data_IF_700526413360
#
_entry.id   IF_700526413360
#
_cell.length_a   1.000
_cell.length_b   1.000
_cell.length_c   1.000
_cell.angle_alpha   90.00
_cell.angle_beta   90.00
_cell.angle_gamma   90.00
#
_symmetry.space_group_name_H-M   'P 1'
#
loop_
_entity.id
_entity.type
_entity.pdbx_description
1 polymer ?
#
# COMPACT_ATOMS: atom_id res chain seq x y z
N UNK A 1 43.06 39.93 5.40
CA UNK A 1 42.03 39.42 6.17
C UNK A 1 40.63 39.48 5.54
N UNK A 2 40.19 39.33 4.64
CA UNK A 2 39.21 38.90 3.71
C UNK A 2 39.00 37.37 3.19
N UNK A 3 39.70 36.64 2.52
CA UNK A 3 39.78 34.98 2.62
C UNK A 3 39.33 33.98 3.73
N UNK A 4 39.63 34.57 4.97
CA UNK A 4 38.83 33.77 5.93
C UNK A 4 37.80 33.81 6.23
N UNK A 5 36.52 34.61 5.89
CA UNK A 5 35.36 34.49 6.03
C UNK A 5 34.72 34.15 5.19
N UNK A 6 35.49 33.41 3.52
CA UNK A 6 35.10 33.10 2.58
C UNK A 6 34.25 31.83 2.77
N UNK A 7 35.98 31.26 3.68
CA UNK A 7 35.87 29.41 3.85
C UNK A 7 34.73 29.55 4.82
N UNK A 8 34.50 30.07 5.83
CA UNK A 8 33.72 29.34 6.82
C UNK A 8 32.11 29.42 6.31
N UNK A 9 31.89 30.55 5.44
CA UNK A 9 30.37 30.47 5.01
C UNK A 9 30.13 28.96 3.87
N UNK A 10 31.54 28.72 3.34
CA UNK A 10 31.27 27.33 2.79
C UNK A 10 31.57 25.95 3.22
N UNK A 11 31.88 26.06 4.02
CA UNK A 11 32.22 24.89 5.31
C UNK A 11 30.35 24.88 5.78
N UNK A 12 30.17 25.76 6.46
CA UNK A 12 28.45 25.79 7.06
C UNK A 12 27.54 25.74 5.80
N UNK A 13 27.64 26.12 4.96
CA UNK A 13 27.01 25.67 3.33
C UNK A 13 26.76 24.44 3.18
N UNK A 14 28.16 23.14 2.83
CA UNK A 14 28.70 22.07 3.10
C UNK A 14 27.38 21.15 4.05
N UNK A 15 28.29 22.03 5.37
CA UNK A 15 27.40 20.85 5.66
C UNK A 15 25.87 21.15 6.36
N UNK A 16 25.05 22.03 5.98
CA UNK A 16 23.62 22.72 5.98
C UNK A 16 23.38 21.44 4.53
N UNK A 17 23.87 21.55 3.28
CA UNK A 17 23.90 20.43 2.05
C UNK A 17 23.56 19.13 3.01
N UNK A 18 24.94 18.43 3.76
CA UNK A 18 25.38 17.34 3.95
C UNK A 18 24.17 16.75 5.06
N UNK A 19 23.09 17.79 5.62
CA UNK A 19 22.17 17.53 6.78
C UNK A 19 20.59 17.69 5.96
N UNK A 20 20.97 18.45 5.21
CA UNK A 20 19.43 17.78 3.96
C UNK A 20 19.35 16.83 3.30
N UNK A 21 20.76 16.28 3.10
CA UNK A 21 20.67 14.81 2.31
C UNK A 21 20.81 13.85 3.14
N UNK A 22 20.20 13.84 4.47
CA UNK A 22 20.74 12.66 5.23
C UNK A 22 19.24 12.80 5.71
N UNK A 23 18.13 13.63 5.28
CA UNK A 23 16.49 13.09 5.83
C UNK A 23 15.99 12.97 4.46
N UNK A 24 16.54 13.15 3.33
CA UNK A 24 15.97 12.30 2.34
C UNK A 24 16.12 10.94 2.29
N UNK A 25 16.25 10.12 2.96
CA UNK A 25 15.52 8.91 2.93
C UNK A 25 14.00 8.67 2.50
N UNK A 26 13.76 9.17 1.64
CA UNK A 26 12.43 9.07 0.93
C UNK A 26 12.63 7.56 0.40
N UNK A 27 11.91 6.75 0.65
CA UNK A 27 11.32 5.27 1.14
C UNK A 27 11.63 4.41 -0.85
N UNK A 28 12.83 4.44 -0.87
CA UNK A 28 13.03 4.38 -2.99
C UNK A 28 13.19 2.76 -2.43
N UNK A 29 11.67 2.53 -2.12
CA UNK A 29 11.14 0.76 -2.54
C UNK A 29 11.86 -0.07 -3.83
N UNK A 30 12.36 -1.25 -3.44
CA UNK A 30 13.50 -1.38 -4.44
C UNK A 30 12.25 -2.28 -5.77
N UNK A 31 12.40 -2.00 -6.80
CA UNK A 31 11.72 -2.36 -8.04
C UNK A 31 12.16 -4.15 -8.32
N UNK A 32 12.09 -4.99 -7.16
CA UNK A 32 11.85 -6.18 -7.26
C UNK A 32 10.19 -6.36 -7.25
N UNK A 33 10.40 -7.95 -8.16
CA UNK A 33 9.44 -8.42 -8.62
C UNK A 33 8.21 -9.43 -6.93
N UNK A 34 9.19 -9.02 -5.96
CA UNK A 34 8.23 -9.25 -4.52
C UNK A 34 9.42 -8.99 -3.43
N UNK A 35 8.13 -7.41 -3.10
CA UNK A 35 8.65 -6.75 -1.98
C UNK A 35 7.60 -6.82 -0.50
N UNK A 36 8.10 -7.14 0.63
CA UNK A 36 7.52 -6.45 1.65
C UNK A 36 7.85 -4.99 2.32
N UNK A 37 5.99 -4.11 2.48
CA UNK A 37 6.35 -3.12 2.97
C UNK A 37 5.40 -2.78 3.94
N UNK A 38 4.49 -1.76 4.85
CA UNK A 38 4.19 -1.65 5.33
C UNK A 38 3.23 -0.25 5.00
N UNK A 39 1.97 -0.54 4.24
CA UNK A 39 0.68 0.54 3.77
C UNK A 39 -0.02 1.19 4.35
N UNK A 40 -0.10 2.44 4.70
CA UNK A 40 -0.18 3.23 5.53
C UNK A 40 -1.02 4.53 5.08
N UNK A 41 -2.40 4.42 5.45
CA UNK A 41 -3.67 5.45 5.19
C UNK A 41 -3.07 6.84 5.61
N UNK A 42 -2.59 7.75 4.34
CA UNK A 42 -2.26 8.99 4.79
C UNK A 42 -2.78 9.73 5.86
N UNK A 43 -4.14 9.88 5.90
CA UNK A 43 -5.31 10.75 7.09
C UNK A 43 -5.11 9.89 8.12
N UNK A 44 -4.80 8.58 8.64
CA UNK A 44 -4.84 8.58 9.88
C UNK A 44 -3.96 7.83 10.60
N UNK A 45 -3.15 7.65 9.73
CA UNK A 45 -1.78 6.85 9.59
C UNK A 45 -1.73 5.35 10.42
N UNK A 46 -3.24 4.90 9.78
CA UNK A 46 -3.26 3.59 10.72
C UNK A 46 -3.09 2.39 9.22
N UNK A 47 -1.89 2.03 9.68
CA UNK A 47 -1.74 0.44 8.53
C UNK A 47 -2.77 -0.30 7.74
N UNK A 48 -2.80 -0.31 6.35
CA UNK A 48 -3.38 -1.49 6.00
C UNK A 48 -3.37 -3.02 6.22
N UNK A 49 -4.66 -3.58 6.72
CA UNK A 49 -4.59 -4.96 7.36
C UNK A 49 -5.80 -6.05 6.94
N UNK A 50 -5.69 -7.33 6.94
CA UNK A 50 -7.12 -7.78 7.23
C UNK A 50 -6.79 -8.13 8.23
N UNK A 51 -8.46 -8.09 8.52
CA UNK A 51 -8.73 -8.44 10.04
C UNK A 51 -10.21 -9.00 10.18
N UNK A 52 -10.74 -10.45 10.15
CA UNK A 52 -11.83 -10.82 10.54
C UNK A 52 -12.15 -11.22 9.04
N UNK A 53 -11.42 -11.03 7.99
CA UNK A 53 -11.51 -11.74 6.48
C UNK A 53 -12.05 -9.88 5.50
N UNK A 54 -11.97 -9.14 6.96
CA UNK A 54 -11.99 -7.52 5.99
C UNK A 54 -10.80 -6.96 5.88
N UNK A 55 -10.82 -5.75 5.16
CA UNK A 55 -9.86 -4.98 5.05
C UNK A 55 -9.86 -3.85 5.51
N UNK A 56 -8.78 -3.25 6.36
CA UNK A 56 -9.20 -1.95 7.15
C UNK A 56 -7.66 -1.76 7.75
N UNK A 57 -7.98 -0.09 8.04
CA UNK A 57 -6.74 0.74 8.34
C UNK A 57 -7.01 1.71 9.29
N UNK A 58 -7.57 0.73 10.30
CA UNK A 58 -8.66 1.66 11.50
C UNK A 58 -7.63 1.39 13.07
N UNK A 59 -6.49 1.05 13.55
CA UNK A 59 -5.94 1.22 14.45
C UNK A 59 -4.47 1.60 14.21
N UNK A 60 -4.11 1.55 15.45
CA UNK A 60 -2.49 2.48 15.05
C UNK A 60 -1.79 0.65 14.82
N UNK A 61 -0.24 0.99 14.62
CA UNK A 61 0.37 0.24 14.48
C UNK A 61 0.76 -0.15 16.41
N UNK A 62 0.35 -1.93 16.27
CA UNK A 62 0.94 -2.26 17.44
C UNK A 62 2.00 -3.19 17.36
N UNK A 63 1.82 -3.93 16.34
CA UNK A 63 2.87 -4.90 15.66
C UNK A 63 3.51 -4.55 14.06
N UNK A 64 4.19 -4.99 13.75
CA UNK A 64 4.69 -4.55 12.16
C UNK A 64 3.64 -5.01 11.41
N UNK A 65 2.82 -4.41 10.44
CA UNK A 65 1.93 -4.91 9.44
C UNK A 65 3.06 -4.77 7.90
N UNK A 66 3.34 -5.55 7.81
CA UNK A 66 3.76 -5.42 6.55
C UNK A 66 2.96 -6.14 5.64
N UNK A 67 2.81 -6.19 4.31
CA UNK A 67 2.03 -6.56 3.26
C UNK A 67 2.87 -7.08 2.05
N UNK A 68 2.61 -8.20 1.08
CA UNK A 68 3.38 -8.50 0.52
C UNK A 68 3.19 -8.11 -0.79
N UNK A 69 3.79 -7.46 -1.56
CA UNK A 69 3.37 -6.62 -3.24
C UNK A 69 3.85 -7.50 -3.75
N UNK A 70 3.40 -8.50 -5.11
CA UNK A 70 3.65 -9.63 -5.92
C UNK A 70 3.70 -9.09 -7.04
N UNK A 71 3.91 -9.06 -7.43
CA UNK A 71 4.02 -8.07 -9.22
C UNK A 71 3.80 -9.41 -10.03
N UNK A 72 3.11 -9.41 -10.74
CA UNK A 72 2.56 -10.38 -11.41
C UNK A 72 3.18 -10.02 -13.47
N UNK A 73 3.51 -10.82 -14.66
CA UNK A 73 4.08 -10.54 -15.73
C UNK A 73 3.27 -9.23 -16.44
N UNK A 74 2.27 -8.79 -15.96
CA UNK A 74 1.78 -7.74 -16.33
C UNK A 74 1.92 -6.30 -15.57
N UNK A 75 3.30 -6.14 -14.95
CA UNK A 75 3.60 -5.28 -14.09
C UNK A 75 2.46 -4.75 -12.75
N UNK A 76 1.31 -5.29 -12.93
CA UNK A 76 0.40 -5.25 -11.42
C UNK A 76 0.60 -6.20 -10.21
N UNK A 77 0.14 -5.64 -9.09
CA UNK A 77 0.73 -5.72 -7.95
C UNK A 77 -0.61 -6.23 -7.36
N UNK A 78 -0.17 -7.88 -6.66
CA UNK A 78 -1.02 -8.68 -5.70
C UNK A 78 -0.72 -8.61 -4.72
N UNK A 79 -1.72 -7.95 -3.50
CA UNK A 79 -1.50 -7.45 -2.14
C UNK A 79 -2.20 -8.62 -1.58
N UNK A 80 -1.09 -9.06 -0.34
CA UNK A 80 -1.27 -10.08 0.07
C UNK A 80 -0.94 -10.01 1.57
N UNK A 81 -1.33 -10.50 2.30
CA UNK A 81 -1.39 -10.09 4.18
C UNK A 81 -0.85 -11.51 4.19
N UNK A 82 0.26 -11.86 4.71
CA UNK A 82 0.97 -13.17 5.36
C UNK A 82 0.56 -13.85 6.83
N UNK A 83 -0.04 -12.36 7.65
CA UNK A 83 -1.10 -12.83 8.72
C UNK A 83 -1.97 -13.75 8.86
N UNK A 84 -2.70 -12.84 7.38
CA UNK A 84 -4.10 -13.16 7.36
C UNK A 84 -3.91 -14.36 6.35
N UNK A 85 -3.81 -14.46 5.99
CA UNK A 85 -3.01 -15.67 4.65
C UNK A 85 -4.21 -14.96 3.87
N UNK A 86 -4.03 -14.13 3.12
CA UNK A 86 -5.30 -13.77 2.46
C UNK A 86 -4.95 -12.74 1.35
N UNK A 87 -5.31 -12.51 0.29
CA UNK A 87 -5.23 -11.45 -0.86
C UNK A 87 -6.02 -10.51 -0.86
N UNK A 88 -5.87 -9.22 -0.84
CA UNK A 88 -6.81 -8.19 -0.96
C UNK A 88 -7.82 -8.05 -2.35
N UNK A 89 -8.97 -8.01 -2.51
CA UNK A 89 -9.61 -8.40 -3.70
C UNK A 89 -10.28 -7.38 -3.97
N UNK A 90 -10.81 -6.69 -4.95
CA UNK A 90 -12.37 -5.86 -5.31
C UNK A 90 -13.57 -7.06 -5.32
N UNK A 91 -14.35 -6.75 -4.69
CA UNK A 91 -15.80 -7.50 -5.22
C UNK A 91 -16.55 -6.66 -6.00
N UNK A 92 -17.07 -7.04 -7.02
CA UNK A 92 -17.88 -6.13 -8.00
C UNK A 92 -18.82 -6.54 -7.62
N UNK A 93 -19.53 -7.58 -7.01
CA UNK A 93 -20.90 -7.45 -6.75
C UNK A 93 -21.15 -6.55 -5.24
N UNK A 94 -20.42 -6.16 -4.72
CA UNK A 94 -20.47 -5.86 -2.85
C UNK A 94 -20.11 -3.93 -3.23
N UNK A 95 -19.42 -3.69 -4.32
CA UNK A 95 -18.62 -2.56 -4.33
C UNK A 95 -17.99 -2.41 -3.29
N UNK A 96 -16.78 -3.28 -2.74
CA UNK A 96 -15.73 -3.05 -1.70
C UNK A 96 -14.96 -4.07 -1.95
N UNK A 97 -14.05 -4.00 -0.77
CA UNK A 97 -12.32 -4.85 -0.93
C UNK A 97 -12.77 -5.70 0.26
N UNK A 98 -12.76 -7.08 -0.54
CA UNK A 98 -12.45 -8.27 0.76
C UNK A 98 -11.41 -9.32 0.52
N UNK A 99 -11.08 -9.74 1.26
CA UNK A 99 -9.67 -10.87 2.12
C UNK A 99 -10.23 -12.01 1.02
N UNK A 100 -9.23 -12.26 0.12
CA UNK A 100 -9.31 -13.65 -0.38
C UNK A 100 -8.03 -15.01 0.12
N UNK A 101 -8.22 -15.89 0.48
CA UNK A 101 -7.09 -17.08 0.57
C UNK A 101 -6.87 -17.44 -0.64
N UNK A 102 -7.47 -18.22 -1.77
CA UNK A 102 -7.70 -18.55 -3.00
C UNK A 102 -8.07 -18.37 -4.03
N UNK A 103 -7.70 -17.03 -4.48
CA UNK A 103 -8.71 -16.75 -5.25
C UNK A 103 -8.36 -17.26 -6.67
N UNK A 104 -9.66 -17.82 -7.59
CA UNK A 104 -9.45 -18.31 -8.54
C UNK A 104 -8.95 -17.86 -10.27
N UNK A 105 -8.15 -18.74 -11.00
CA UNK A 105 -7.47 -17.96 -12.25
C UNK A 105 -8.41 -17.04 -12.57
N UNK A 106 -9.88 -17.25 -13.07
CA UNK A 106 -10.10 -16.17 -13.61
C UNK A 106 -10.94 -15.25 -12.47
N UNK A 107 -10.16 -14.68 -10.95
CA UNK A 107 -10.59 -13.93 -10.51
C UNK A 107 -9.26 -12.96 -9.83
N UNK A 108 -8.22 -13.87 -9.97
CA UNK A 108 -7.07 -13.15 -9.93
C UNK A 108 -6.97 -11.60 -10.08
N UNK A 109 -7.92 -11.46 -11.47
CA UNK A 109 -7.57 -9.86 -12.15
C UNK A 109 -8.13 -9.04 -10.92
N UNK A 110 -9.21 -9.93 -9.96
CA UNK A 110 -10.27 -8.54 -9.30
C UNK A 110 -8.89 -8.11 -7.97
N UNK A 111 -7.94 -9.57 -7.53
CA UNK A 111 -6.78 -8.73 -6.80
C UNK A 111 -5.79 -8.21 -7.26
N UNK A 112 -5.62 -7.62 -8.29
CA UNK A 112 -4.61 -7.55 -8.86
C UNK A 112 -4.99 -5.62 -9.21
N UNK A 113 -3.66 -4.84 -8.73
CA UNK A 113 -4.20 -3.36 -8.59
C UNK A 113 -2.39 -3.00 -9.23
N UNK A 114 -2.68 -1.94 -9.75
CA UNK A 114 -1.83 -0.85 -10.18
C UNK A 114 -1.33 0.17 -9.44
N UNK A 115 0.04 0.10 -8.91
CA UNK A 115 0.66 1.74 -8.38
C UNK A 115 0.47 2.80 -9.22
N UNK A 116 0.23 3.73 -8.52
CA UNK A 116 0.05 4.96 -9.41
C UNK A 116 0.54 6.57 -8.04
N UNK A 117 1.20 7.07 -8.60
CA UNK A 117 1.95 8.19 -7.60
C UNK A 117 0.54 8.84 -7.69
N UNK A 118 0.53 9.65 -6.59
CA UNK A 118 -0.50 10.44 -5.98
C UNK A 118 -0.50 11.65 -6.89
N UNK A 119 -1.25 12.50 -6.99
CA UNK A 119 -1.62 13.91 -8.24
C UNK A 119 -1.07 14.75 -6.85
N UNK A 120 -1.51 14.68 -5.42
CA UNK A 120 -1.28 15.89 -4.55
C UNK A 120 0.51 15.29 -3.67
N UNK A 121 0.93 14.46 -4.07
CA UNK A 121 2.28 14.59 -3.47
C UNK A 121 3.04 13.03 -3.97
N UNK A 122 3.33 13.22 -5.36
CA UNK A 122 3.55 12.48 -5.93
C UNK A 122 4.88 11.33 -5.81
N UNK A 123 5.89 11.95 -4.94
CA UNK A 123 7.33 11.53 -4.54
C UNK A 123 7.14 10.44 -3.17
N UNK A 124 5.62 11.02 -2.22
CA UNK A 124 5.42 10.59 -1.19
C UNK A 124 4.54 9.34 -1.05
N UNK A 125 3.30 9.83 -1.23
CA UNK A 125 2.00 8.80 -1.91
C UNK A 125 1.59 8.15 -2.98
N UNK A 126 1.59 7.25 -2.62
CA UNK A 126 0.90 5.89 -3.97
C UNK A 126 -0.65 5.42 -3.85
N UNK A 127 -1.32 5.07 -4.87
CA UNK A 127 -2.66 5.01 -5.09
C UNK A 127 -2.46 3.26 -5.52
N UNK A 128 -3.75 2.85 -4.82
CA UNK A 128 -3.48 1.71 -5.92
C UNK A 128 -4.95 1.18 -7.02
N UNK A 129 -4.94 1.48 -7.59
CA UNK A 129 -5.72 1.21 -8.89
C UNK A 129 -6.31 -0.42 -9.65
N UNK A 130 -7.49 -0.35 -9.61
CA UNK A 130 -7.41 -2.00 -10.41
C UNK A 130 -8.56 -1.88 -11.77
N UNK A 131 -8.36 -2.03 -12.67
CA UNK A 131 -9.17 -1.85 -13.36
C UNK A 131 -10.34 -3.18 -13.62
N UNK A 132 -11.96 -2.58 -13.43
CA UNK A 132 -13.29 -3.49 -13.93
C UNK A 132 -13.91 -2.74 -14.50
N UNK A 133 -14.61 -4.01 -15.69
CA UNK A 133 -15.58 -3.28 -16.20
C UNK A 133 -15.07 -2.05 -17.54
N UNK A 134 -13.76 -2.19 -17.55
CA UNK A 134 -13.46 -0.62 -18.42
C UNK A 134 -13.84 0.84 -16.83
N UNK A 135 -13.67 0.33 -15.76
CA UNK A 135 -14.16 1.18 -14.99
C UNK A 135 -12.58 1.11 -13.64
N UNK A 136 -11.99 2.36 -13.71
CA UNK A 136 -10.69 1.96 -12.41
C UNK A 136 -11.43 2.35 -10.99
N UNK A 137 -10.91 1.57 -10.05
CA UNK A 137 -11.59 1.43 -8.80
C UNK A 137 -10.12 1.30 -8.06
N UNK A 138 -10.13 2.14 -6.91
CA UNK A 138 -9.36 2.79 -6.28
C UNK A 138 -9.99 2.04 -4.79
N UNK A 139 -8.33 1.43 -4.18
CA UNK A 139 -8.12 1.63 -2.48
C UNK A 139 -8.72 2.63 -2.22
N UNK A 140 -9.40 3.01 -1.27
CA UNK A 140 -10.24 4.27 -0.59
C UNK A 140 -10.21 3.51 0.93
N UNK A 141 -10.12 4.27 1.74
CA UNK A 141 -10.14 4.27 2.96
C UNK A 141 -11.09 5.92 3.92
N UNK A 142 -11.98 5.53 4.70
CA UNK A 142 -12.71 6.87 5.66
C UNK A 142 -11.70 7.17 6.36
N UNK A 143 -11.58 8.12 6.56
CA UNK A 143 -10.43 8.28 7.67
C UNK A 143 -10.17 7.87 8.95
N UNK A 144 -11.65 6.76 9.43
CA UNK A 144 -11.92 6.04 10.61
C UNK A 144 -11.03 4.65 10.20
N UNK A 145 -10.41 4.37 8.83
CA UNK A 145 -9.96 2.36 8.27
C UNK A 145 -10.76 2.24 7.99
N UNK A 146 -12.44 2.57 8.13
CA UNK A 146 -13.30 1.26 7.37
C UNK A 146 -13.02 1.64 5.90
N UNK A 147 -13.58 0.94 4.90
CA UNK A 147 -13.38 0.61 3.27
C UNK A 147 -14.85 1.60 3.52
N UNK A 148 -14.12 2.75 2.24
CA UNK A 148 -15.29 4.24 2.03
C UNK A 148 -16.58 3.48 1.21
N UNK A 149 -17.45 3.47 2.00
CA UNK A 149 -18.38 3.04 0.83
C UNK A 149 -18.82 4.28 -0.05
N UNK A 150 -19.71 4.02 -1.19
CA UNK A 150 -20.25 5.08 -1.55
C UNK A 150 -21.20 6.15 -1.06
N UNK A 151 -21.77 5.28 0.17
CA UNK A 151 -23.10 5.95 0.85
C UNK A 151 -22.52 7.10 1.58
N UNK A 152 -21.16 6.26 2.79
CA UNK A 152 -20.25 7.21 3.64
C UNK A 152 -20.10 8.41 3.03
N UNK A 153 -19.57 8.53 2.02
CA UNK A 153 -18.84 9.54 0.92
C UNK A 153 -20.43 10.62 0.97
N UNK A 154 -21.31 10.20 0.79
CA UNK A 154 -22.26 11.03 0.43
C UNK A 154 -23.17 11.38 1.77
N UNK A 155 -23.02 10.72 2.40
CA UNK A 155 -23.53 11.45 3.94
C UNK A 155 -22.99 12.46 4.33
N UNK A 156 -21.38 11.92 4.28
CA UNK A 156 -20.50 13.41 5.23
C UNK A 156 -20.39 14.21 3.96
N UNK A 157 -20.41 14.37 2.77
CA UNK A 157 -20.54 15.53 1.99
C UNK A 157 -22.42 16.42 2.45
N UNK A 158 -23.29 15.71 2.65
CA UNK A 158 -24.39 16.68 2.72
C UNK A 158 -24.30 17.24 4.34
N UNK A 159 -23.73 16.15 5.48
CA UNK A 159 -23.21 17.22 6.73
C UNK A 159 -22.08 18.57 6.89
N UNK A 160 -21.53 18.34 5.86
CA UNK A 160 -19.90 19.37 5.42
C UNK A 160 -21.10 20.32 5.02
N UNK A 161 -22.33 20.84 4.09
CA UNK A 161 -23.08 21.64 3.29
C UNK A 161 -23.54 22.36 4.92
N UNK A 162 -24.10 21.74 5.96
CA UNK A 162 -24.97 22.18 6.86
C UNK A 162 -23.47 22.74 8.22
N UNK A 163 -22.29 22.12 8.29
CA UNK A 163 -21.94 22.80 9.23
C UNK A 163 -20.26 23.18 8.88
N UNK A 164 -19.93 24.33 9.33
CA UNK A 164 -18.90 25.11 8.86
C UNK A 164 -17.64 24.47 9.24
N UNK A 165 -17.06 23.40 10.02
CA UNK A 165 -16.08 22.50 10.28
C UNK A 165 -15.63 21.79 9.17
N UNK A 166 -14.84 22.00 8.48
CA UNK A 166 -13.83 21.01 7.45
C UNK A 166 -13.71 19.64 8.11
N UNK A 167 -14.62 18.84 8.26
CA UNK A 167 -14.30 17.02 8.52
C UNK A 167 -13.78 16.87 7.13
N UNK A 168 -12.55 16.28 7.20
CA UNK A 168 -12.29 15.30 5.58
C UNK A 168 -13.14 14.68 5.37
N UNK A 169 -14.55 14.85 5.03
CA UNK A 169 -15.20 13.92 4.43
C UNK A 169 -15.02 12.42 3.42
N UNK A 170 -14.05 13.01 2.51
CA UNK A 170 -13.73 12.01 1.25
C UNK A 170 -12.59 10.60 1.88
N UNK A 171 -12.81 9.69 2.07
CA UNK A 171 -12.08 8.44 1.92
C UNK A 171 -11.16 8.81 0.86
N UNK A 172 -9.76 8.76 1.52
CA UNK A 172 -8.55 9.05 1.12
C UNK A 172 -7.92 7.34 0.55
N UNK A 173 -7.70 7.41 -1.13
CA UNK A 173 -7.16 6.11 -1.54
C UNK A 173 -5.38 6.71 -1.61
N UNK A 174 -5.06 7.64 -0.65
CA UNK A 174 -3.47 7.74 -0.61
C UNK A 174 -2.86 7.12 0.42
N UNK A 175 -1.95 6.27 0.24
CA UNK A 175 -1.33 5.55 1.01
C UNK A 175 0.45 6.37 0.90
N UNK A 176 1.22 5.90 2.30
CA UNK A 176 2.34 6.35 2.96
C UNK A 176 2.75 4.71 2.58
N UNK A 177 3.70 4.45 1.75
CA UNK A 177 4.57 3.73 1.89
C UNK A 177 5.52 3.41 2.84
N UNK A 178 6.40 2.54 3.68
CA UNK A 178 7.45 2.34 4.50
C UNK A 178 8.01 0.79 4.89
N UNK A 179 8.89 0.89 5.26
CA UNK A 179 9.55 -0.71 6.05
C UNK A 179 9.81 -1.58 4.40
N UNK A 180 10.33 -1.28 3.26
CA UNK A 180 10.48 -1.58 2.29
C UNK A 180 11.64 -2.80 2.51
N UNK A 181 11.06 -4.30 2.41
CA UNK A 181 12.30 -4.84 1.86
C UNK A 181 12.11 -6.17 0.92
N UNK A 182 12.86 -6.93 0.87
CA UNK A 182 13.05 -7.83 -0.10
C UNK A 182 12.03 -8.88 0.47
N UNK A 183 10.75 -9.55 -0.26
CA UNK A 183 9.46 -10.01 0.66
C UNK A 183 10.06 -11.31 -0.11
N UNK A 184 10.78 -11.64 -0.82
CA UNK A 184 11.20 -13.07 -1.67
C UNK A 184 10.74 -14.20 -0.73
N UNK A 185 11.90 -14.47 0.58
CA UNK A 185 12.13 -14.90 1.92
C UNK A 185 10.76 -15.38 2.51
N UNK A 186 10.09 -14.57 2.62
CA UNK A 186 9.06 -14.60 3.36
C UNK A 186 7.75 -15.32 2.43
N UNK A 187 7.73 -14.45 0.84
CA UNK A 187 6.56 -15.14 0.00
C UNK A 187 7.38 -16.82 0.19
N UNK A 188 8.00 -17.34 -0.08
CA UNK A 188 8.82 -18.63 0.04
C UNK A 188 8.37 -19.73 0.95
N UNK A 189 8.18 -18.70 2.22
CA UNK A 189 8.00 -19.36 3.22
C UNK A 189 6.24 -19.79 3.41
N UNK A 190 5.45 -18.66 3.24
CA UNK A 190 4.23 -18.77 2.89
C UNK A 190 3.61 -19.74 1.47
N UNK A 191 4.23 -19.92 0.30
CA UNK A 191 3.99 -20.96 -0.46
C UNK A 191 4.24 -21.72 0.29
N UNK A 192 5.62 -22.15 0.86
CA UNK A 192 5.61 -23.69 1.56
C UNK A 192 4.76 -23.95 2.24
N UNK A 193 3.98 -23.10 3.17
CA UNK A 193 2.54 -23.02 4.23
C UNK A 193 1.28 -23.54 3.10
N UNK A 194 1.35 -22.69 2.31
CA UNK A 194 0.40 -22.99 1.27
C UNK A 194 -0.02 -24.15 0.48
N UNK A 195 1.24 -24.74 0.23
CA UNK A 195 1.43 -26.35 -0.71
C UNK A 195 1.23 -27.41 0.69
N UNK A 196 0.64 -27.23 1.49
CA UNK A 196 -0.45 -28.23 1.77
C UNK A 196 -1.61 -27.68 1.86
N UNK A 197 -2.05 -27.14 1.25
CA UNK A 197 -3.49 -26.83 0.81
C UNK A 197 -4.06 -25.98 -0.87
N UNK A 198 -4.19 -27.51 -1.48
CA UNK A 198 -4.82 -27.38 -2.96
C UNK A 198 -4.94 -25.87 -3.08
N UNK A 199 -4.19 -25.13 -3.93
CA UNK A 199 -4.65 -24.12 -4.16
C UNK A 199 -3.89 -22.85 -5.49
N UNK A 200 -3.74 -22.14 -5.39
CA UNK A 200 -3.31 -21.35 -6.92
C UNK A 200 -1.91 -20.43 -6.99
N UNK A 201 -1.51 -20.19 -5.47
CA UNK A 201 -0.41 -19.81 -5.43
C UNK A 201 0.52 -20.92 -5.71
N UNK A 202 0.51 -22.61 -6.20
CA UNK A 202 1.05 -23.20 -7.25
C UNK A 202 1.20 -22.70 -8.51
N UNK A 203 0.30 -22.27 -8.42
CA UNK A 203 0.59 -21.88 -10.59
C UNK A 203 1.45 -20.28 -10.31
N UNK A 204 1.04 -19.10 -9.45
CA UNK A 204 2.18 -17.80 -9.56
C UNK A 204 3.22 -18.74 -9.15
N UNK A 205 3.92 -19.09 -10.18
CA UNK A 205 5.34 -19.74 -10.19
C UNK A 205 6.18 -19.49 -9.49
N UNK A 206 6.33 -20.82 -8.93
CA UNK A 206 6.93 -21.09 -8.13
C UNK A 206 9.21 -20.89 -8.56
N UNK A 207 9.34 -20.15 -9.53
CA UNK A 207 10.78 -20.01 -9.81
C UNK A 207 11.49 -19.24 -8.59
N UNK A 208 10.51 -18.51 -7.92
CA UNK A 208 11.41 -17.67 -7.18
C UNK A 208 11.78 -18.24 -5.75
N UNK A 209 11.01 -19.20 -5.86
CA UNK A 209 11.26 -20.18 -4.74
C UNK A 209 12.67 -21.49 -4.74
N UNK A 210 12.67 -22.04 -5.79
CA UNK A 210 13.41 -23.01 -6.62
C UNK A 210 15.06 -23.06 -6.04
N UNK A 211 15.21 -22.12 -5.66
CA UNK A 211 17.35 -21.30 -5.33
C UNK A 211 17.16 -20.24 -4.01
N UNK A 212 16.05 -20.81 -3.24
CA UNK A 212 16.03 -19.99 -1.77
C UNK A 212 16.04 -21.38 -0.62
#
# INVERSE_FOLDING_TARGET
MWKSKILLRLKSLIILIAVTCLSAATAFCPRVDIRSATLTLYTSSFPLRIENRRVVANMPERDEYSLLFIKDESLNLLLYDPRAMHFICWNPKRTKLVAKRNPTKDRIKLCSFREEASKSMPLTLRNYVSSYNNKQVMIKMSPRGHYASKQETRTCEKKRKFSKIKKNCHGSGEFLLSGCSDGRRRFCDVIKTLRKSRGILHELKMRHCENT
#
